data_IF_363776839961
#
_entry.id   IF_363776839961
#
_cell.length_a   1.000
_cell.length_b   1.000
_cell.length_c   1.000
_cell.angle_alpha   90.00
_cell.angle_beta   90.00
_cell.angle_gamma   90.00
#
_symmetry.space_group_name_H-M   'P 1'
#
loop_
_entity.id
_entity.type
_entity.pdbx_description
1 polymer ?
#
# COMPACT_ATOMS: atom_id res chain seq x y z
N UNK A 1 -39.45 36.20 -42.70
CA UNK A 1 -39.06 34.75 -42.08
C UNK A 1 -37.55 35.19 -40.98
N UNK A 2 -37.86 35.20 -40.19
CA UNK A 2 -36.91 35.92 -39.62
C UNK A 2 -35.86 34.49 -38.49
N UNK A 3 -34.82 34.17 -39.35
CA UNK A 3 -33.98 33.00 -38.64
C UNK A 3 -33.17 33.54 -37.51
N UNK A 4 -33.78 33.41 -36.35
CA UNK A 4 -33.26 33.81 -34.88
C UNK A 4 -31.84 32.84 -34.69
N UNK A 5 -30.26 33.52 -35.15
CA UNK A 5 -29.06 32.60 -34.70
C UNK A 5 -29.30 32.16 -33.09
N UNK A 6 -29.54 31.24 -32.46
CA UNK A 6 -29.55 31.31 -31.18
C UNK A 6 -27.72 30.71 -30.81
N UNK A 7 -27.35 31.76 -30.00
CA UNK A 7 -25.64 31.59 -29.62
C UNK A 7 -26.09 30.34 -28.13
N UNK A 8 -25.32 29.21 -28.47
CA UNK A 8 -25.11 28.71 -28.00
C UNK A 8 -23.74 28.49 -26.37
N UNK A 9 -24.50 29.29 -25.39
CA UNK A 9 -23.50 29.74 -24.26
C UNK A 9 -23.26 28.02 -23.95
N UNK A 10 -22.16 27.81 -24.65
CA UNK A 10 -21.18 26.63 -23.40
C UNK A 10 -20.59 27.17 -22.38
N UNK A 11 -20.06 26.73 -21.19
CA UNK A 11 -20.15 27.19 -20.19
C UNK A 11 -18.09 27.05 -20.55
N UNK A 12 -17.37 28.19 -20.45
CA UNK A 12 -15.54 27.78 -20.41
C UNK A 12 -14.97 27.08 -19.97
N UNK A 13 -15.62 26.73 -18.85
CA UNK A 13 -15.21 25.71 -17.66
C UNK A 13 -15.23 24.34 -18.14
N UNK A 14 -16.18 23.73 -18.67
CA UNK A 14 -16.16 22.73 -19.54
C UNK A 14 -14.98 22.58 -20.30
N UNK A 15 -14.50 23.44 -21.47
CA UNK A 15 -13.31 23.32 -22.43
C UNK A 15 -12.23 23.25 -21.69
N UNK A 16 -12.20 23.79 -20.39
CA UNK A 16 -11.09 23.99 -19.75
C UNK A 16 -10.92 22.78 -19.20
N UNK A 17 -11.62 22.01 -18.47
CA UNK A 17 -11.86 20.73 -17.94
C UNK A 17 -11.52 19.27 -18.90
N UNK A 18 -12.36 19.40 -20.04
CA UNK A 18 -11.51 18.33 -20.85
C UNK A 18 -10.07 18.78 -21.63
N UNK A 19 -9.50 20.16 -21.85
CA UNK A 19 -8.53 20.09 -22.33
C UNK A 19 -6.90 19.66 -21.07
N UNK A 20 -7.73 19.96 -20.21
CA UNK A 20 -6.75 19.71 -18.58
C UNK A 20 -7.05 18.13 -18.92
N UNK A 21 -7.97 17.65 -18.63
CA UNK A 21 -7.99 15.70 -18.55
C UNK A 21 -7.16 15.48 -19.86
N UNK A 22 -7.52 16.01 -21.26
CA UNK A 22 -6.29 15.70 -22.77
C UNK A 22 -5.43 15.85 -22.46
N UNK A 23 -4.76 17.04 -21.45
CA UNK A 23 -3.14 17.02 -20.92
C UNK A 23 -2.50 16.35 -20.25
N UNK A 24 -3.06 15.76 -19.39
CA UNK A 24 -2.81 15.13 -18.27
C UNK A 24 -2.65 13.67 -18.70
N UNK A 25 -3.57 13.17 -20.03
CA UNK A 25 -3.02 11.64 -20.01
C UNK A 25 -1.81 11.59 -21.59
N UNK A 26 -1.66 12.85 -22.07
CA UNK A 26 -0.53 12.35 -23.02
C UNK A 26 0.41 12.85 -22.61
N UNK A 27 1.10 12.74 -21.43
CA UNK A 27 2.90 13.70 -20.96
C UNK A 27 3.32 12.28 -20.57
N UNK A 28 2.96 10.88 -20.44
CA UNK A 28 3.88 9.37 -20.13
C UNK A 28 3.79 8.92 -21.36
N UNK A 29 4.50 8.96 -22.63
CA UNK A 29 4.87 8.51 -23.61
C UNK A 29 6.06 9.24 -24.31
N UNK A 30 7.20 9.12 -23.14
CA UNK A 30 8.37 9.55 -23.88
C UNK A 30 8.97 8.39 -25.28
N UNK A 31 8.59 8.94 -26.12
CA UNK A 31 9.42 7.67 -27.44
C UNK A 31 10.67 8.57 -27.17
N UNK A 32 11.44 6.84 -26.42
CA UNK A 32 12.74 7.13 -27.41
C UNK A 32 13.31 6.56 -28.35
N UNK A 33 13.70 7.18 -29.07
CA UNK A 33 14.57 7.25 -30.33
C UNK A 33 15.37 6.26 -30.23
N UNK A 34 15.66 5.32 -31.30
CA UNK A 34 16.68 4.78 -31.34
C UNK A 34 18.15 5.33 -31.36
N UNK A 35 19.32 4.64 -30.70
CA UNK A 35 20.67 5.11 -30.77
C UNK A 35 21.12 5.05 -31.93
N UNK A 36 22.25 6.06 -32.61
CA UNK A 36 22.24 5.89 -34.01
C UNK A 36 23.66 5.22 -33.86
N UNK A 37 23.38 4.13 -34.72
CA UNK A 37 24.63 2.40 -34.86
C UNK A 37 25.89 3.20 -35.51
N UNK A 38 26.78 2.69 -34.79
CA UNK A 38 28.47 2.85 -35.71
C UNK A 38 28.76 2.20 -36.74
N UNK A 39 28.22 0.47 -36.24
CA UNK A 39 28.84 -0.13 -36.96
C UNK A 39 28.49 -0.54 -38.25
N UNK A 40 27.39 -0.21 -38.97
CA UNK A 40 27.15 0.10 -40.28
C UNK A 40 28.57 1.01 -40.83
N UNK A 41 28.82 1.71 -40.31
CA UNK A 41 29.99 2.96 -40.96
C UNK A 41 31.10 1.67 -41.00
N UNK A 42 31.74 1.30 -39.56
CA UNK A 42 32.39 0.60 -39.40
C UNK A 42 32.66 -0.57 -40.67
N UNK A 43 31.45 -1.23 -40.79
CA UNK A 43 31.38 -2.80 -41.88
C UNK A 43 31.26 -2.43 -42.92
N UNK A 44 31.13 -0.82 -44.04
CA UNK A 44 31.54 -0.23 -45.12
C UNK A 44 32.78 -0.09 -45.12
N UNK A 45 33.40 0.69 -43.85
CA UNK A 45 35.02 0.45 -44.21
C UNK A 45 35.35 -0.69 -44.30
N UNK A 46 35.31 -1.44 -43.49
CA UNK A 46 36.37 -3.47 -43.82
C UNK A 46 36.06 -3.91 -44.82
N UNK A 47 34.89 -3.54 -45.47
CA UNK A 47 34.60 -4.62 -46.97
C UNK A 47 35.19 -3.19 -47.51
N UNK A 48 35.29 -2.37 -47.84
CA UNK A 48 35.62 -1.87 -49.43
C UNK A 48 37.66 -2.19 -49.07
N UNK A 49 37.92 -2.22 -47.86
CA UNK A 49 39.54 -2.52 -47.82
C UNK A 49 40.14 -4.00 -48.49
N UNK A 50 38.73 -4.74 -47.59
CA UNK A 50 39.03 -6.32 -48.36
C UNK A 50 38.30 -6.44 -49.92
N UNK A 51 37.68 -5.20 -50.17
CA UNK A 51 37.40 -5.42 -51.97
C UNK A 51 38.94 -5.24 -52.32
N UNK A 52 39.58 -3.67 -51.87
CA UNK A 52 41.04 -3.16 -52.50
C UNK A 52 41.63 -4.49 -52.36
N UNK A 53 41.90 -4.75 -51.46
CA UNK A 53 42.86 -6.36 -51.31
C UNK A 53 43.25 -7.15 -52.12
N UNK A 54 41.90 -7.59 -52.29
CA UNK A 54 41.28 -9.00 -53.46
C UNK A 54 41.44 -8.70 -54.79
N UNK A 55 41.01 -7.07 -55.36
CA UNK A 55 41.18 -6.71 -56.67
C UNK A 55 42.47 -6.17 -57.14
N UNK A 56 43.25 -5.28 -56.15
CA UNK A 56 44.83 -4.77 -56.41
C UNK A 56 45.75 -5.73 -56.17
N UNK A 57 45.63 -6.62 -55.05
CA UNK A 57 46.55 -7.00 -54.62
C UNK A 57 46.64 -8.67 -54.50
N UNK A 58 46.08 -9.44 -55.83
CA UNK A 58 45.73 -11.03 -56.10
C UNK A 58 47.02 -11.60 -55.28
N UNK A 59 48.09 -11.17 -55.49
CA UNK A 59 49.67 -11.99 -55.36
C UNK A 59 50.24 -12.10 -53.65
N UNK A 60 49.47 -11.05 -53.53
CA UNK A 60 49.86 -11.33 -51.78
C UNK A 60 48.40 -11.07 -50.84
N UNK A 61 47.78 -11.81 -50.71
CA UNK A 61 46.51 -11.79 -50.44
C UNK A 61 46.34 -10.88 -48.92
N UNK A 62 47.38 -10.99 -48.23
CA UNK A 62 47.19 -11.09 -46.93
C UNK A 62 46.80 -9.44 -46.03
N UNK A 63 46.53 -8.37 -47.12
CA UNK A 63 45.30 -7.64 -46.91
C UNK A 63 44.01 -8.03 -46.75
N UNK A 64 43.27 -8.74 -47.56
CA UNK A 64 42.29 -9.33 -47.70
C UNK A 64 42.05 -10.72 -46.33
N UNK A 65 43.07 -11.61 -46.39
CA UNK A 65 43.33 -12.27 -45.00
C UNK A 65 43.10 -11.40 -43.67
N UNK A 66 43.41 -10.52 -43.41
CA UNK A 66 43.70 -9.53 -42.18
C UNK A 66 42.47 -8.45 -41.96
N UNK A 67 41.78 -8.28 -43.19
CA UNK A 67 40.11 -7.13 -43.65
C UNK A 67 39.22 -8.52 -43.18
N UNK A 68 38.91 -9.53 -43.47
CA UNK A 68 38.16 -10.48 -43.54
C UNK A 68 37.52 -10.55 -42.32
N UNK A 69 38.09 -10.81 -41.22
CA UNK A 69 37.61 -11.01 -39.77
C UNK A 69 37.03 -9.14 -39.08
N UNK A 70 37.63 -8.85 -39.72
CA UNK A 70 37.18 -6.98 -39.21
C UNK A 70 35.31 -6.51 -39.70
N UNK A 71 35.37 -7.82 -40.89
CA UNK A 71 34.20 -7.86 -41.58
C UNK A 71 32.85 -8.75 -40.66
N UNK A 72 33.78 -9.61 -40.26
CA UNK A 72 32.80 -10.63 -39.26
C UNK A 72 32.62 -10.08 -38.10
N UNK A 73 33.47 -9.18 -37.33
CA UNK A 73 33.38 -8.74 -36.05
C UNK A 73 32.24 -7.54 -36.22
N UNK A 74 32.20 -6.42 -37.61
CA UNK A 74 31.40 -5.43 -37.33
C UNK A 74 30.13 -6.14 -37.90
N UNK A 75 29.54 -7.27 -38.48
CA UNK A 75 28.46 -7.60 -38.40
C UNK A 75 28.04 -8.29 -36.96
N UNK A 76 29.35 -8.71 -36.26
CA UNK A 76 28.90 -9.21 -35.08
C UNK A 76 28.40 -8.22 -34.07
N UNK A 77 29.11 -7.33 -34.18
CA UNK A 77 28.81 -5.69 -33.25
C UNK A 77 27.19 -5.29 -33.74
N UNK A 78 27.35 -5.13 -34.92
CA UNK A 78 25.90 -4.67 -35.05
C UNK A 78 25.07 -5.40 -34.52
N UNK A 79 25.11 -7.24 -34.86
CA UNK A 79 24.14 -7.95 -34.21
C UNK A 79 24.06 -8.01 -32.94
N UNK A 80 24.79 -8.00 -31.94
CA UNK A 80 25.12 -8.16 -30.74
C UNK A 80 24.52 -6.50 -29.88
N UNK A 81 24.91 -5.14 -30.82
CA UNK A 81 24.21 -4.11 -30.02
C UNK A 81 22.91 -4.02 -29.73
N UNK A 82 22.69 -3.42 -28.90
CA UNK A 82 20.86 -2.93 -28.63
C UNK A 82 20.81 -1.85 -28.57
N UNK A 83 19.62 -1.82 -29.57
CA UNK A 83 19.47 -0.54 -30.27
C UNK A 83 18.71 0.46 -29.11
N UNK A 84 18.30 -0.27 -27.75
CA UNK A 84 17.21 0.29 -26.97
C UNK A 84 18.22 0.88 -25.58
N UNK A 85 19.80 0.29 -25.61
CA UNK A 85 20.47 0.85 -24.94
C UNK A 85 20.82 2.37 -24.54
N UNK A 86 20.26 3.02 -23.80
CA UNK A 86 20.43 4.47 -24.04
C UNK A 86 21.65 4.78 -23.24
N UNK A 87 22.25 5.93 -23.71
CA UNK A 87 24.01 6.06 -23.68
C UNK A 87 24.36 6.00 -22.02
N UNK A 88 25.47 5.53 -21.68
CA UNK A 88 25.90 5.57 -20.61
C UNK A 88 26.15 6.50 -20.26
N UNK A 89 25.46 7.02 -18.81
CA UNK A 89 25.32 8.15 -17.88
C UNK A 89 27.19 8.65 -17.14
N UNK A 90 27.57 9.47 -18.62
CA UNK A 90 28.92 9.62 -18.09
C UNK A 90 29.23 11.37 -18.95
N UNK A 91 28.35 12.48 -17.86
CA UNK A 91 28.51 13.64 -18.25
C UNK A 91 27.13 14.89 -18.86
N UNK A 92 26.23 14.21 -18.25
CA UNK A 92 25.01 14.80 -17.86
C UNK A 92 25.56 15.30 -16.68
N UNK A 93 25.75 16.03 -16.22
CA UNK A 93 25.17 16.93 -14.81
C UNK A 93 23.72 16.71 -14.76
N UNK A 94 23.22 15.20 -14.63
CA UNK A 94 21.63 14.92 -14.23
C UNK A 94 21.30 16.17 -13.28
N UNK A 95 20.81 16.84 -13.84
CA UNK A 95 20.20 17.18 -12.72
C UNK A 95 19.62 15.88 -12.22
N UNK A 96 20.19 15.40 -11.06
CA UNK A 96 19.27 14.50 -9.98
C UNK A 96 18.26 15.25 -9.54
N UNK A 97 17.61 15.33 -9.99
CA UNK A 97 15.73 15.15 -9.92
C UNK A 97 16.03 13.95 -8.82
N UNK A 98 16.70 14.30 -7.91
CA UNK A 98 15.91 13.44 -6.17
C UNK A 98 14.40 13.92 -6.64
N UNK A 99 13.53 13.34 -6.94
CA UNK A 99 11.97 13.23 -6.63
C UNK A 99 12.25 13.76 -5.04
N UNK A 100 12.64 15.52 -4.55
CA UNK A 100 12.38 15.34 -3.14
C UNK A 100 10.75 14.54 -3.15
N UNK A 101 10.55 13.26 -2.72
CA UNK A 101 10.01 12.22 -2.65
C UNK A 101 8.74 13.07 -1.90
N UNK A 102 7.87 13.25 -2.87
CA UNK A 102 6.39 14.17 -2.35
C UNK A 102 5.99 13.86 -0.81
N UNK A 103 5.44 14.42 -0.29
CA UNK A 103 4.62 14.05 0.92
C UNK A 103 3.21 13.19 0.49
N UNK A 104 3.04 13.14 -1.11
CA UNK A 104 2.27 12.71 -1.46
C UNK A 104 2.67 11.27 -1.62
N UNK A 105 4.18 10.61 -2.56
CA UNK A 105 4.49 9.52 -2.90
C UNK A 105 4.52 8.58 -1.14
N UNK A 106 5.02 9.55 -0.36
CA UNK A 106 5.33 8.97 0.91
C UNK A 106 3.54 8.49 1.29
N UNK A 107 2.70 8.95 1.26
CA UNK A 107 1.87 8.52 1.79
C UNK A 107 1.02 7.57 0.72
N UNK A 108 1.14 7.47 -0.53
CA UNK A 108 1.13 6.56 -1.38
C UNK A 108 1.70 4.88 -1.34
N UNK A 109 3.14 5.35 -0.69
CA UNK A 109 3.98 3.66 -0.46
C UNK A 109 3.09 3.55 0.51
N UNK A 110 2.69 4.33 1.65
CA UNK A 110 2.71 3.89 3.34
C UNK A 110 1.25 3.14 3.28
N UNK A 111 0.19 3.79 2.22
CA UNK A 111 -1.02 3.13 1.89
C UNK A 111 -0.84 1.79 1.47
N UNK A 112 0.10 1.07 0.54
CA UNK A 112 0.62 0.61 -0.50
C UNK A 112 0.72 -0.32 0.89
N UNK A 113 1.59 -0.69 1.80
CA UNK A 113 2.59 -1.26 2.67
C UNK A 113 1.27 -1.85 3.86
N UNK A 114 0.14 -0.67 4.12
CA UNK A 114 -0.43 -0.99 5.32
C UNK A 114 -1.81 -1.87 4.72
N UNK A 115 -1.98 -1.93 3.23
CA UNK A 115 -2.92 -2.42 2.18
C UNK A 115 -2.37 -4.10 1.98
N UNK A 116 -1.01 -4.25 1.84
CA UNK A 116 -0.28 -5.43 1.59
C UNK A 116 -0.46 -6.20 3.12
N UNK A 117 -0.23 -5.65 4.35
CA UNK A 117 -0.34 -5.97 5.45
C UNK A 117 -1.32 -6.70 6.39
N UNK A 118 -2.31 -5.75 5.70
CA UNK A 118 -4.03 -6.13 6.42
C UNK A 118 -3.89 -7.61 5.24
N UNK A 119 -3.94 -7.70 3.88
CA UNK A 119 -4.86 -8.18 3.34
C UNK A 119 -3.97 -9.52 3.45
N UNK A 120 -2.17 -9.29 3.23
CA UNK A 120 -1.82 -10.74 3.30
C UNK A 120 -1.89 -11.59 4.64
N UNK A 121 -2.18 -10.93 5.93
CA UNK A 121 -2.33 -11.79 6.82
C UNK A 121 -3.53 -12.26 7.27
N UNK A 122 -4.68 -12.40 7.12
CA UNK A 122 -5.99 -12.34 7.44
C UNK A 122 -6.44 -13.39 6.19
N UNK A 123 -7.25 -14.35 5.98
CA UNK A 123 -8.35 -15.08 5.51
C UNK A 123 -9.31 -14.31 5.20
N UNK A 124 -9.57 -14.08 6.47
CA UNK A 124 -11.13 -12.78 6.46
C UNK A 124 -10.34 -11.56 5.99
N UNK A 125 -11.57 -11.80 5.33
CA UNK A 125 -11.20 -9.48 4.40
C UNK A 125 -11.17 -8.99 5.85
N UNK A 126 -10.45 -8.01 5.93
CA UNK A 126 -10.42 -7.05 7.03
C UNK A 126 -11.29 -5.92 6.46
N UNK A 127 -13.12 -5.82 7.28
CA UNK A 127 -13.91 -5.18 7.47
C UNK A 127 -13.62 -3.58 7.64
N UNK A 128 -12.73 -3.12 7.72
CA UNK A 128 -12.28 -1.95 8.64
C UNK A 128 -10.92 -1.69 7.82
N UNK A 129 -10.57 -0.50 6.93
CA UNK A 129 -9.46 -0.39 6.00
C UNK A 129 -8.47 0.54 7.13
N UNK A 130 -7.45 0.04 7.59
CA UNK A 130 -6.24 1.25 8.58
C UNK A 130 -6.31 2.30 7.20
N UNK A 131 -6.57 3.73 7.74
CA UNK A 131 -6.20 5.01 7.18
C UNK A 131 -4.67 5.41 7.44
N UNK A 132 -4.46 5.98 6.54
CA UNK A 132 -2.99 6.67 6.48
C UNK A 132 -3.16 8.58 6.20
N UNK A 133 -2.57 8.90 6.92
CA UNK A 133 -2.68 10.68 6.75
C UNK A 133 -1.75 11.05 7.41
N UNK A 134 -1.42 12.30 6.40
CA UNK A 134 -0.25 13.16 7.01
C UNK A 134 -0.72 14.11 7.73
N UNK A 135 0.22 13.64 9.09
CA UNK A 135 -0.20 14.88 10.18
C UNK A 135 0.34 15.88 9.78
N UNK A 136 2.01 16.02 9.62
CA UNK A 136 2.55 17.19 9.57
C UNK A 136 3.51 16.67 9.22
N UNK A 137 3.86 18.20 7.68
CA UNK A 137 4.67 17.93 7.27
C UNK A 137 6.04 19.05 7.12
N UNK A 138 7.32 18.20 7.48
CA UNK A 138 8.79 19.28 7.87
C UNK A 138 9.53 18.86 7.03
N UNK A 139 10.28 20.31 6.95
CA UNK A 139 11.41 20.25 5.93
C UNK A 139 12.28 18.78 5.36
N UNK A 140 12.26 18.03 6.07
CA UNK A 140 12.75 17.04 6.16
C UNK A 140 12.23 15.41 5.99
N UNK A 141 10.97 15.81 6.07
CA UNK A 141 10.06 14.47 5.76
C UNK A 141 8.47 14.57 6.34
N UNK A 142 8.15 13.80 6.50
CA UNK A 142 6.67 13.97 6.91
C UNK A 142 6.28 12.95 8.15
N UNK A 143 5.54 13.56 9.54
CA UNK A 143 4.82 12.47 10.34
C UNK A 143 3.50 11.89 10.07
N UNK A 144 3.66 10.59 9.49
CA UNK A 144 2.47 9.82 9.24
C UNK A 144 1.74 9.75 10.79
N UNK A 145 0.00 9.60 10.61
CA UNK A 145 -0.87 9.55 11.62
C UNK A 145 -1.65 8.16 11.16
N UNK A 146 -1.61 7.41 11.63
CA UNK A 146 -2.26 5.70 11.57
C UNK A 146 -3.68 5.62 12.29
N UNK A 147 -4.93 5.48 11.54
CA UNK A 147 -5.97 5.54 12.11
C UNK A 147 -6.76 4.26 11.78
N UNK A 148 -7.46 3.58 12.35
CA UNK A 148 -7.79 1.91 12.21
C UNK A 148 -8.16 0.97 12.77
N UNK A 149 -8.44 -0.30 12.61
CA UNK A 149 -9.00 -1.29 13.12
C UNK A 149 -8.01 -2.75 12.71
N UNK A 150 -7.36 -3.48 13.70
CA UNK A 150 -6.50 -4.55 13.40
C UNK A 150 -7.25 -5.82 14.27
N UNK A 151 -7.06 -6.69 13.61
CA UNK A 151 -7.83 -7.89 14.78
C UNK A 151 -6.45 -8.05 15.76
N UNK A 152 -5.27 -7.90 15.15
CA UNK A 152 -4.10 -8.47 15.90
C UNK A 152 -3.27 -7.28 16.23
N UNK A 153 -2.23 -7.38 17.36
CA UNK A 153 -1.72 -6.13 18.29
C UNK A 153 0.16 -6.58 17.22
N UNK A 154 -0.07 -8.03 16.77
CA UNK A 154 1.18 -8.04 15.84
C UNK A 154 1.49 -7.18 14.80
N UNK A 155 -0.36 -7.24 14.04
CA UNK A 155 -0.62 -6.48 12.50
C UNK A 155 -0.07 -4.51 13.04
N UNK A 156 -0.50 -4.42 14.26
CA UNK A 156 -0.65 -2.98 14.57
C UNK A 156 1.23 -2.89 14.23
N UNK A 157 1.90 -3.48 15.45
CA UNK A 157 3.38 -3.43 15.40
C UNK A 157 4.17 -3.25 14.07
N UNK A 158 3.72 -4.52 13.24
CA UNK A 158 4.52 -4.66 11.81
C UNK A 158 3.98 -3.51 11.07
N UNK A 159 2.90 -3.35 10.76
CA UNK A 159 2.74 -1.72 10.11
C UNK A 159 3.45 -0.75 10.31
N UNK A 160 3.63 -0.35 12.10
CA UNK A 160 4.52 0.47 12.41
C UNK A 160 6.17 0.61 12.12
N UNK A 161 6.16 -0.62 12.33
CA UNK A 161 7.80 -1.36 12.13
C UNK A 161 8.13 -1.21 10.50
N UNK A 162 6.98 -1.18 9.24
CA UNK A 162 7.41 -1.48 7.94
C UNK A 162 7.42 0.01 7.99
N UNK A 163 6.24 1.14 7.82
CA UNK A 163 6.27 2.41 7.85
C UNK A 163 7.92 3.57 8.19
N UNK A 164 8.24 3.18 9.55
CA UNK A 164 9.41 3.38 10.61
C UNK A 164 10.52 3.33 9.21
N UNK A 165 10.49 2.36 8.29
CA UNK A 165 11.76 1.72 7.33
C UNK A 165 12.03 3.04 6.13
N UNK A 166 10.39 3.08 5.86
CA UNK A 166 10.11 4.23 4.62
C UNK A 166 11.20 5.57 4.25
N UNK A 167 11.76 5.88 3.52
CA UNK A 167 12.58 7.18 3.18
C UNK A 167 11.33 8.41 3.26
N UNK A 168 12.10 9.41 4.05
CA UNK A 168 11.26 10.29 4.67
C UNK A 168 10.49 10.25 5.62
N UNK A 169 9.74 9.45 6.34
CA UNK A 169 8.76 9.19 7.42
C UNK A 169 10.02 9.35 8.45
N UNK A 170 9.24 10.31 9.33
CA UNK A 170 9.93 11.14 10.23
C UNK A 170 9.60 10.53 11.64
N UNK A 171 8.39 10.58 12.20
CA UNK A 171 7.76 9.59 13.03
C UNK A 171 6.46 9.51 12.52
N UNK A 172 6.02 8.23 13.89
CA UNK A 172 4.23 7.75 13.31
C UNK A 172 3.52 7.44 14.94
N UNK A 173 2.55 8.45 14.11
CA UNK A 173 1.53 8.53 15.71
C UNK A 173 0.46 7.20 15.48
N UNK A 174 0.85 6.09 16.04
CA UNK A 174 -0.10 5.25 16.04
C UNK A 174 -1.08 5.48 17.01
N UNK A 175 -2.53 5.02 16.26
CA UNK A 175 -3.98 5.73 16.35
C UNK A 175 -4.65 4.09 16.76
N UNK A 176 -4.34 3.06 16.05
CA UNK A 176 -4.34 1.50 15.66
C UNK A 176 -5.21 0.90 16.74
N UNK A 177 -6.40 0.46 16.81
CA UNK A 177 -6.78 -0.48 18.27
C UNK A 177 -7.01 -1.86 17.60
N UNK A 178 -6.44 -2.40 18.19
CA UNK A 178 -5.89 -3.80 18.01
C UNK A 178 -7.24 -4.50 18.91
N UNK A 179 -8.08 -5.45 18.50
CA UNK A 179 -9.09 -6.39 19.14
C UNK A 179 -8.75 -7.80 19.82
N UNK A 180 -7.67 -8.31 19.94
CA UNK A 180 -6.55 -8.79 20.53
C UNK A 180 -6.25 -8.27 21.71
N UNK A 181 -5.62 -6.80 21.72
CA UNK A 181 -5.71 -5.95 22.82
C UNK A 181 -6.78 -5.50 24.04
N UNK A 182 -8.00 -5.57 23.44
CA UNK A 182 -9.16 -4.99 24.02
C UNK A 182 -9.93 -6.34 24.43
N UNK A 183 -9.51 -7.49 24.14
CA UNK A 183 -9.82 -9.12 25.12
C UNK A 183 -8.58 -9.23 25.95
N UNK A 184 -7.17 -8.77 25.67
CA UNK A 184 -6.40 -9.30 26.71
C UNK A 184 -6.82 -8.10 27.95
N UNK A 185 -7.15 -7.03 27.92
CA UNK A 185 -7.82 -5.51 28.83
C UNK A 185 -8.63 -6.75 29.38
N UNK A 186 -9.81 -6.84 28.60
CA UNK A 186 -11.15 -7.12 28.82
C UNK A 186 -10.91 -8.25 30.63
N UNK A 187 -10.15 -9.41 29.70
CA UNK A 187 -9.53 -10.70 30.80
C UNK A 187 -9.10 -10.30 32.11
N UNK A 188 -7.87 -8.95 31.61
CA UNK A 188 -7.27 -8.63 33.06
C UNK A 188 -8.21 -7.49 33.90
N UNK A 189 -9.13 -7.27 33.38
CA UNK A 189 -10.22 -6.27 34.42
C UNK A 189 -10.89 -7.49 34.92
N UNK A 190 -11.73 -8.72 34.06
CA UNK A 190 -12.34 -9.33 34.91
C UNK A 190 -11.78 -10.17 36.22
N UNK A 191 -10.53 -10.94 35.89
CA UNK A 191 -9.23 -11.41 36.85
C UNK A 191 -9.43 -10.38 37.71
N UNK A 192 -9.35 -9.08 37.65
CA UNK A 192 -9.14 -8.01 38.78
C UNK A 192 -10.12 -8.13 39.50
N UNK A 193 -11.53 -8.22 39.42
CA UNK A 193 -12.88 -8.08 40.03
C UNK A 193 -13.02 -9.33 40.53
N UNK A 194 -12.23 -10.47 40.19
CA UNK A 194 -12.09 -11.95 40.86
C UNK A 194 -11.53 -11.78 41.86
N UNK A 195 -10.13 -11.13 41.62
CA UNK A 195 -9.12 -10.85 42.83
C UNK A 195 -9.81 -10.12 44.13
N UNK A 196 -10.68 -9.06 43.46
CA UNK A 196 -11.25 -8.68 44.55
C UNK A 196 -12.13 -8.89 45.39
N UNK A 197 -12.93 -10.12 45.02
CA UNK A 197 -13.86 -10.59 45.46
C UNK A 197 -15.55 -10.39 44.52
N UNK A 198 -15.33 -9.63 43.98
CA UNK A 198 -16.89 -8.88 43.87
C UNK A 198 -17.69 -9.50 42.73
N UNK A 199 -16.52 -11.25 41.93
CA UNK A 199 -17.44 -12.08 41.19
C UNK A 199 -17.44 -13.45 41.90
N UNK A 200 -17.73 -13.55 43.37
CA UNK A 200 -17.39 -14.98 43.59
C UNK A 200 -18.84 -15.22 43.21
N UNK A 201 -18.78 -16.89 43.15
CA UNK A 201 -19.74 -17.89 42.71
C UNK A 201 -20.14 -17.39 41.47
N UNK A 202 -19.48 -16.88 40.38
CA UNK A 202 -19.70 -16.88 38.80
C UNK A 202 -18.67 -17.62 38.63
N UNK A 203 -19.71 -18.50 37.62
CA UNK A 203 -19.35 -19.64 36.06
C UNK A 203 -19.36 -19.81 35.06
N UNK A 204 -18.20 -19.47 34.31
CA UNK A 204 -18.22 -20.13 32.84
C UNK A 204 -18.08 -18.76 32.29
N UNK A 205 -17.70 -17.49 32.75
CA UNK A 205 -17.30 -16.69 32.57
C UNK A 205 -16.47 -16.73 31.20
N UNK A 206 -16.87 -15.88 29.95
CA UNK A 206 -16.40 -16.07 28.61
C UNK A 206 -16.72 -14.54 27.91
N UNK A 207 -15.49 -14.20 27.69
CA UNK A 207 -15.48 -12.88 27.06
C UNK A 207 -15.16 -12.87 25.20
N UNK A 208 -15.59 -12.59 23.96
CA UNK A 208 -15.70 -12.57 23.26
C UNK A 208 -15.63 -10.87 22.26
N UNK A 209 -14.27 -10.40 21.49
CA UNK A 209 -14.70 -9.47 21.30
C UNK A 209 -14.45 -9.87 19.57
N UNK A 210 -15.52 -9.14 18.83
CA UNK A 210 -16.32 -9.14 17.49
C UNK A 210 -16.33 -7.61 17.26
N UNK A 211 -15.60 -7.33 16.00
CA UNK A 211 -16.06 -5.92 15.34
C UNK A 211 -16.13 -5.14 16.51
N UNK A 212 -15.01 -4.91 17.15
CA UNK A 212 -15.07 -3.66 18.76
C UNK A 212 -16.26 -4.07 19.21
N UNK A 213 -17.34 -5.22 19.10
CA UNK A 213 -18.60 -5.77 19.98
C UNK A 213 -17.91 -6.49 20.80
N UNK A 214 -17.77 -5.82 22.39
CA UNK A 214 -17.80 -6.99 23.64
C UNK A 214 -18.35 -7.96 23.93
N UNK A 215 -18.99 -9.67 23.78
CA UNK A 215 -19.90 -9.94 24.18
C UNK A 215 -19.18 -10.64 25.18
N UNK A 216 -19.93 -10.59 26.39
CA UNK A 216 -19.96 -11.31 27.85
C UNK A 216 -21.18 -12.48 27.92
N UNK A 217 -20.59 -13.75 28.11
CA UNK A 217 -21.46 -14.71 28.45
C UNK A 217 -20.90 -15.66 29.77
N UNK A 218 -21.48 -16.07 30.54
CA UNK A 218 -21.62 -17.14 31.57
C UNK A 218 -22.59 -16.78 32.33
N UNK A 219 -22.51 -17.30 33.69
CA UNK A 219 -23.82 -17.36 34.75
C UNK A 219 -22.77 -16.36 35.98
N UNK A 220 -23.92 -15.35 36.21
CA UNK A 220 -23.59 -14.84 37.80
C UNK A 220 -24.96 -15.10 38.91
N UNK A 221 -24.50 -15.07 39.78
CA UNK A 221 -25.47 -15.21 40.74
C UNK A 221 -26.46 -14.10 41.06
N UNK A 222 -25.90 -12.25 40.81
CA UNK A 222 -26.50 -11.30 40.93
C UNK A 222 -26.75 -10.56 39.93
N UNK A 223 -27.36 -9.63 39.62
CA UNK A 223 -27.62 -8.78 38.91
C UNK A 223 -26.92 -7.30 38.99
N UNK A 224 -26.23 -7.25 40.44
CA UNK A 224 -25.43 -5.87 40.85
C UNK A 224 -24.12 -6.53 40.39
N UNK A 225 -23.59 -8.05 39.93
CA UNK A 225 -22.44 -8.57 39.84
C UNK A 225 -22.26 -8.09 37.65
N UNK A 226 -23.65 -8.79 37.41
CA UNK A 226 -23.72 -8.26 35.88
C UNK A 226 -23.59 -6.49 35.57
N UNK A 227 -24.44 -5.87 36.56
CA UNK A 227 -24.52 -4.44 36.17
C UNK A 227 -22.63 -3.92 36.05
N UNK A 228 -21.92 -4.62 37.59
CA UNK A 228 -20.94 -4.11 37.66
C UNK A 228 -20.20 -4.25 36.79
N UNK A 229 -19.73 -6.06 36.14
CA UNK A 229 -19.16 -6.05 35.06
C UNK A 229 -19.44 -5.65 33.83
N UNK A 230 -20.91 -5.38 33.41
CA UNK A 230 -21.26 -4.50 31.98
C UNK A 230 -20.40 -2.93 31.85
N UNK A 231 -20.74 -2.20 32.78
CA UNK A 231 -19.68 -0.85 33.72
C UNK A 231 -17.94 -0.72 33.63
N UNK A 232 -17.60 -2.22 33.97
CA UNK A 232 -15.96 -2.04 34.15
C UNK A 232 -15.49 -2.28 32.72
N UNK A 233 -16.08 -3.05 31.96
CA UNK A 233 -16.29 -3.60 30.75
C UNK A 233 -16.38 -2.53 29.59
N UNK A 234 -16.89 -1.84 29.61
CA UNK A 234 -17.47 -0.31 28.61
C UNK A 234 -16.60 0.25 29.08
N UNK A 235 -15.72 0.56 30.20
CA UNK A 235 -14.67 1.36 30.47
C UNK A 235 -13.14 1.45 29.33
N UNK A 236 -12.92 0.09 28.78
CA UNK A 236 -12.01 -0.01 27.84
C UNK A 236 -11.61 0.53 26.56
N UNK A 237 -10.62 1.41 26.65
CA UNK A 237 -10.61 2.05 25.17
C UNK A 237 -10.79 1.09 24.15
N UNK A 238 -11.47 1.36 23.21
CA UNK A 238 -11.59 1.10 21.80
C UNK A 238 -13.36 0.41 21.54
N UNK A 239 -13.46 -0.11 22.93
CA UNK A 239 -14.65 -0.75 22.88
C UNK A 239 -15.82 -0.11 22.01
N UNK A 240 -17.10 -0.25 21.30
CA UNK A 240 -17.90 0.36 21.18
C UNK A 240 -19.25 0.03 21.41
N UNK A 241 -19.19 -0.94 22.11
CA UNK A 241 -20.34 -1.83 22.43
C UNK A 241 -20.42 -3.27 23.34
N UNK A 242 -20.76 -3.13 24.54
CA UNK A 242 -20.83 -4.61 25.15
C UNK A 242 -22.50 -5.02 25.37
N UNK A 243 -22.41 -6.35 24.72
CA UNK A 243 -23.39 -7.22 24.42
C UNK A 243 -23.39 -8.15 25.78
N UNK A 244 -24.31 -7.93 26.59
CA UNK A 244 -24.24 -9.14 28.06
C UNK A 244 -24.93 -9.97 27.40
N UNK A 245 -24.54 -11.41 27.82
CA UNK A 245 -25.22 -12.47 27.33
C UNK A 245 -25.26 -13.25 28.71
N UNK A 246 -25.07 -13.01 29.48
CA UNK A 246 -24.60 -13.19 31.26
C UNK A 246 -26.54 -13.53 31.51
N UNK A 247 -26.84 -14.89 31.92
CA UNK A 247 -27.72 -15.54 32.56
C UNK A 247 -28.54 -16.07 31.39
N UNK A 248 -27.90 -15.58 30.05
CA UNK A 248 -29.22 -16.29 28.77
C UNK A 248 -28.51 -17.88 28.90
N UNK A 249 -29.18 -18.67 28.29
CA UNK A 249 -28.97 -19.94 27.97
C UNK A 249 -28.95 -20.21 26.68
N UNK A 250 -27.40 -20.79 26.42
CA UNK A 250 -26.85 -20.77 24.87
C UNK A 250 -27.39 -21.46 24.08
N UNK A 251 -28.31 -22.23 24.15
CA UNK A 251 -29.21 -23.21 23.35
C UNK A 251 -30.37 -22.37 22.86
N UNK A 252 -30.45 -20.94 23.37
CA UNK A 252 -32.00 -20.51 22.80
C UNK A 252 -31.83 -19.71 21.75
N UNK A 253 -32.07 -20.07 20.47
CA UNK A 253 -31.72 -19.14 19.29
C UNK A 253 -32.96 -18.31 19.30
N UNK A 254 -32.16 -16.76 19.04
CA UNK A 254 -32.85 -15.86 19.35
C UNK A 254 -34.27 -15.30 19.11
N UNK A 255 -34.88 -15.39 19.93
CA UNK A 255 -36.35 -14.75 20.87
C UNK A 255 -35.67 -13.41 21.80
N UNK A 256 -36.00 -12.03 21.97
CA UNK A 256 -36.16 -11.70 22.48
C UNK A 256 -37.46 -11.18 23.42
N UNK A 257 -37.58 -11.11 24.92
CA UNK A 257 -38.30 -10.46 25.38
C UNK A 257 -39.92 -11.81 25.37
N UNK A 258 -39.61 -12.97 26.72
CA UNK A 258 -40.54 -13.46 27.53
C UNK A 258 -40.71 -12.79 28.81
N UNK A 259 -40.76 -11.74 29.25
CA UNK A 259 -40.84 -11.62 30.75
C UNK A 259 -42.03 -12.59 31.57
N UNK A 260 -41.20 -13.30 32.26
CA UNK A 260 -42.68 -14.42 32.70
C UNK A 260 -42.31 -13.62 34.35
N UNK A 261 -43.51 -12.63 34.36
CA UNK A 261 -44.18 -12.50 35.28
C UNK A 261 -45.10 -13.71 36.08
N UNK A 262 -44.27 -14.24 36.80
CA UNK A 262 -45.15 -14.60 37.94
C UNK A 262 -46.37 -14.12 38.62
N UNK A 263 -47.77 -14.63 38.84
CA UNK A 263 -48.36 -14.03 39.41
C UNK A 263 -48.57 -15.10 40.79
#
# INVERSE_FOLDING_TARGET
METSLQSTHLPANELSDSLLEEQVEEEEHHIHLPNPSLWPFILSIAILVTIIGLLFLPTNPWLTVVAAPFVLVGILGWALEDPMVGPHDETTEVYQFHPEITSHDVLEQAEAIVDRTVTVSSTAYSTHPVKVEIDQEKDNGVILALYGKVELEAQRERIAEALNHLPNVLDIRNFIVAEDEILNIAYTRLESLRSKGKLEDAQDLRILVENYILNLYGNVPTTDMRMLLEREMLGIPGVRVVVNHIGLNEDIPGNLGRTRNKI
#
